data_IF_528571838374
#
_entry.id   IF_528571838374
#
_cell.length_a   1.000
_cell.length_b   1.000
_cell.length_c   1.000
_cell.angle_alpha   90.00
_cell.angle_beta   90.00
_cell.angle_gamma   90.00
#
_symmetry.space_group_name_H-M   'P 1'
#
loop_
_entity.id
_entity.type
_entity.pdbx_description
1 polymer ?
#
# COMPACT_ATOMS: atom_id res chain seq x y z
N UNK A 1 -53.00 -47.28 11.15
CA UNK A 1 -51.81 -47.72 10.35
C UNK A 1 -51.02 -46.51 9.33
N UNK A 2 -49.99 -46.18 9.62
CA UNK A 2 -49.23 -44.88 9.46
C UNK A 2 -48.10 -45.70 8.33
N UNK A 3 -48.63 -45.18 6.94
CA UNK A 3 -47.26 -45.74 5.74
C UNK A 3 -46.14 -44.46 5.86
N UNK A 4 -45.33 -45.40 6.24
CA UNK A 4 -43.98 -44.38 6.23
C UNK A 4 -43.40 -44.91 4.89
N UNK A 5 -42.68 -43.65 3.86
CA UNK A 5 -42.61 -43.89 2.74
C UNK A 5 -41.20 -43.85 3.09
N UNK A 6 -39.79 -44.59 2.80
CA UNK A 6 -38.56 -44.50 2.78
C UNK A 6 -38.47 -44.02 0.94
N UNK A 7 -37.49 -42.45 1.10
CA UNK A 7 -36.65 -42.29 -0.77
C UNK A 7 -35.37 -42.69 -0.13
N UNK A 8 -34.90 -43.78 -0.45
CA UNK A 8 -33.60 -44.08 -1.24
C UNK A 8 -33.14 -43.08 -1.89
N UNK A 9 -31.79 -42.46 -1.71
CA UNK A 9 -30.92 -41.59 -2.28
C UNK A 9 -30.01 -42.52 -2.96
N UNK A 10 -30.62 -42.41 -4.69
CA UNK A 10 -29.00 -43.64 -4.93
C UNK A 10 -27.78 -42.52 -5.24
N UNK A 11 -26.95 -42.55 -5.16
CA UNK A 11 -25.78 -41.71 -5.36
C UNK A 11 -25.17 -42.20 -6.45
N UNK A 12 -24.76 -41.69 -7.62
CA UNK A 12 -24.25 -42.03 -8.82
C UNK A 12 -23.11 -41.81 -8.90
N UNK A 13 -21.56 -42.34 -8.47
CA UNK A 13 -20.74 -41.48 -8.89
C UNK A 13 -20.10 -41.42 -10.07
N UNK A 14 -20.20 -40.77 -10.93
CA UNK A 14 -19.24 -40.34 -12.45
C UNK A 14 -17.93 -40.48 -12.27
N UNK A 15 -17.25 -41.50 -12.86
CA UNK A 15 -15.98 -41.19 -12.83
C UNK A 15 -15.57 -40.45 -14.02
N UNK A 16 -14.86 -39.25 -14.26
CA UNK A 16 -14.65 -38.30 -15.34
C UNK A 16 -13.06 -38.75 -15.61
N UNK A 17 -12.07 -39.99 -15.87
CA UNK A 17 -10.89 -39.59 -16.39
C UNK A 17 -10.98 -38.68 -17.82
N UNK A 18 -10.42 -37.54 -17.25
CA UNK A 18 -10.10 -36.89 -18.67
C UNK A 18 -8.37 -36.49 -18.75
N UNK A 19 -7.92 -37.19 -19.61
CA UNK A 19 -6.70 -37.41 -20.46
C UNK A 19 -6.18 -35.86 -21.08
N UNK A 20 -5.43 -35.10 -20.57
CA UNK A 20 -4.46 -34.10 -20.93
C UNK A 20 -3.93 -34.14 -21.88
N UNK A 21 -3.98 -33.81 -23.00
CA UNK A 21 -2.45 -34.12 -23.99
C UNK A 21 -2.35 -32.37 -23.99
N UNK A 22 -0.61 -32.82 -23.87
CA UNK A 22 -0.20 -31.20 -23.85
C UNK A 22 0.80 -31.41 -25.00
N UNK A 23 0.56 -30.25 -26.11
CA UNK A 23 1.32 -30.31 -27.49
C UNK A 23 2.17 -29.30 -27.07
N UNK A 24 3.64 -29.51 -26.89
CA UNK A 24 4.67 -28.87 -26.74
C UNK A 24 5.31 -28.33 -28.41
N UNK A 25 5.71 -27.42 -28.61
CA UNK A 25 6.12 -27.12 -30.34
C UNK A 25 7.64 -26.78 -30.04
N UNK A 26 8.20 -27.69 -30.05
CA UNK A 26 9.98 -27.41 -30.44
C UNK A 26 9.78 -27.00 -31.89
N UNK A 27 10.99 -26.13 -32.18
CA UNK A 27 11.48 -25.85 -33.20
C UNK A 27 13.14 -26.79 -32.98
N UNK A 28 13.22 -27.56 -34.35
CA UNK A 28 14.43 -28.08 -34.92
C UNK A 28 14.74 -29.15 -33.79
N UNK A 29 14.72 -30.46 -34.74
CA UNK A 29 15.88 -31.57 -34.97
C UNK A 29 16.51 -32.49 -33.51
N UNK A 30 15.16 -33.26 -33.41
CA UNK A 30 15.46 -34.74 -32.68
C UNK A 30 14.50 -34.91 -31.76
N UNK A 31 14.37 -36.48 -32.42
CA UNK A 31 13.26 -37.37 -31.86
C UNK A 31 13.63 -37.73 -30.68
N UNK A 32 13.35 -37.93 -29.42
CA UNK A 32 13.49 -38.82 -28.34
C UNK A 32 12.01 -37.87 -27.78
N UNK A 33 11.30 -38.91 -27.53
CA UNK A 33 9.73 -39.00 -26.76
C UNK A 33 9.82 -39.53 -25.19
N UNK A 34 9.95 -39.22 -24.49
CA UNK A 34 9.99 -39.45 -23.08
C UNK A 34 8.71 -38.94 -22.63
N UNK A 35 8.32 -40.10 -22.06
CA UNK A 35 6.42 -40.36 -21.15
C UNK A 35 7.21 -40.39 -19.82
N UNK A 36 6.62 -39.55 -19.02
CA UNK A 36 6.33 -39.40 -17.54
C UNK A 36 4.71 -39.78 -16.98
N UNK A 37 4.86 -40.91 -16.22
CA UNK A 37 4.03 -40.78 -15.91
C UNK A 37 3.97 -40.25 -14.57
N UNK A 38 3.07 -39.69 -14.07
CA UNK A 38 2.52 -38.31 -12.84
C UNK A 38 1.23 -39.50 -11.94
N UNK A 39 1.93 -40.11 -10.87
CA UNK A 39 0.81 -40.58 -9.68
C UNK A 39 0.56 -39.89 -8.88
N UNK A 40 -0.79 -39.54 -8.78
CA UNK A 40 -1.20 -38.45 -7.88
C UNK A 40 -1.17 -39.11 -6.55
N UNK A 41 -0.27 -39.08 -5.04
CA UNK A 41 -0.61 -39.68 -3.73
C UNK A 41 -1.61 -38.73 -3.36
N UNK A 42 -2.68 -39.83 -2.66
CA UNK A 42 -4.13 -39.11 -2.16
C UNK A 42 -3.79 -38.60 -0.55
N UNK A 43 -4.78 -37.54 -0.59
CA UNK A 43 -5.10 -36.81 0.75
C UNK A 43 -5.58 -37.35 1.99
N UNK A 44 -4.80 -37.53 3.17
CA UNK A 44 -4.91 -37.76 4.54
C UNK A 44 -6.59 -37.15 4.78
N UNK A 45 -7.48 -37.75 5.43
CA UNK A 45 -8.57 -37.64 5.86
C UNK A 45 -8.84 -36.84 6.98
N UNK A 46 -9.97 -36.24 7.04
CA UNK A 46 -10.40 -34.94 8.20
C UNK A 46 -10.55 -35.93 9.31
N UNK A 47 -10.30 -35.89 10.40
CA UNK A 47 -10.63 -36.45 11.47
C UNK A 47 -11.22 -35.19 12.60
N UNK A 48 -12.79 -35.30 12.78
CA UNK A 48 -13.65 -34.59 13.49
C UNK A 48 -13.68 -34.99 14.98
N UNK A 49 -13.44 -33.91 15.55
CA UNK A 49 -13.05 -33.85 17.24
C UNK A 49 -14.37 -33.25 17.70
N UNK A 50 -15.43 -33.40 18.75
CA UNK A 50 -16.29 -33.29 18.79
C UNK A 50 -16.70 -32.42 19.94
N UNK A 51 -17.35 -31.68 19.84
CA UNK A 51 -17.65 -30.00 21.14
C UNK A 51 -18.12 -30.96 21.92
N UNK A 52 -17.26 -30.18 23.12
CA UNK A 52 -17.92 -30.23 24.67
C UNK A 52 -18.13 -28.94 25.27
N UNK A 53 -19.51 -29.31 25.36
CA UNK A 53 -20.11 -27.81 26.11
C UNK A 53 -20.57 -28.09 27.53
N UNK A 54 -20.16 -26.97 28.13
CA UNK A 54 -20.76 -26.87 29.55
C UNK A 54 -20.94 -25.21 30.45
N UNK A 55 -21.42 -24.51 31.02
CA UNK A 55 -21.12 -23.06 31.22
C UNK A 55 -20.94 -23.47 32.83
N UNK A 56 -20.62 -21.75 33.13
CA UNK A 56 -20.77 -21.68 34.65
C UNK A 56 -20.94 -20.06 34.28
N UNK A 57 -22.28 -19.52 34.96
CA UNK A 57 -22.39 -18.64 35.84
C UNK A 57 -21.52 -18.41 36.83
N UNK A 58 -21.75 -17.08 37.26
CA UNK A 58 -22.30 -16.10 38.17
C UNK A 58 -21.26 -14.56 38.13
N UNK A 59 -22.12 -13.43 37.96
CA UNK A 59 -21.72 -12.55 39.39
C UNK A 59 -21.79 -12.27 40.67
N UNK A 60 -21.42 -11.59 41.40
CA UNK A 60 -21.51 -10.39 41.85
C UNK A 60 -21.09 -9.26 42.15
N UNK A 61 -21.55 -7.56 41.91
CA UNK A 61 -21.85 -6.68 42.42
C UNK A 61 -20.56 -6.83 43.80
N UNK A 62 -20.04 -5.28 43.82
CA UNK A 62 -20.14 -4.67 44.37
C UNK A 62 -19.90 -3.04 44.26
N UNK A 63 -20.40 -2.00 44.53
CA UNK A 63 -20.13 -0.25 44.66
C UNK A 63 -20.19 -0.03 46.41
N UNK A 64 -20.29 1.06 46.39
CA UNK A 64 -19.10 1.88 46.06
C UNK A 64 -18.53 2.88 47.71
N UNK A 65 -17.37 3.73 47.53
CA UNK A 65 -17.36 4.69 48.52
C UNK A 65 -16.42 5.99 47.89
N UNK A 66 -16.77 6.77 48.61
CA UNK A 66 -17.39 8.34 48.38
C UNK A 66 -16.26 9.34 48.98
N UNK A 67 -15.81 10.48 48.56
CA UNK A 67 -15.37 11.60 49.19
C UNK A 67 -13.56 11.98 49.58
N UNK A 68 -13.40 13.00 48.91
CA UNK A 68 -13.42 14.07 49.66
C UNK A 68 -12.80 15.40 48.50
N UNK A 69 -12.80 16.46 48.58
CA UNK A 69 -12.73 18.17 47.62
C UNK A 69 -12.35 18.62 49.72
N UNK A 70 -11.81 20.06 49.27
CA UNK A 70 -11.10 20.33 48.76
C UNK A 70 -9.46 21.36 49.46
N UNK A 71 -8.54 21.71 49.10
CA UNK A 71 -8.00 23.20 49.78
C UNK A 71 -7.22 23.66 48.36
N UNK A 72 -8.02 25.41 48.41
CA UNK A 72 -7.13 26.69 48.64
C UNK A 72 -6.11 26.76 47.98
N UNK A 73 -6.33 28.23 46.51
CA UNK A 73 -5.35 28.75 46.24
C UNK A 73 -4.50 29.64 47.23
N UNK A 74 -3.50 30.15 47.03
CA UNK A 74 -3.07 31.88 47.22
C UNK A 74 -2.80 32.47 45.84
N UNK A 75 -3.21 33.15 45.80
CA UNK A 75 -3.23 34.40 45.02
C UNK A 75 -1.74 35.47 45.03
N UNK A 76 -0.98 36.01 44.27
CA UNK A 76 -0.22 37.02 44.61
C UNK A 76 -0.47 37.60 43.30
N UNK A 77 0.04 39.25 43.84
CA UNK A 77 -1.17 40.04 42.65
C UNK A 77 0.42 40.80 41.89
N UNK A 78 0.32 41.98 40.75
CA UNK A 78 1.23 41.88 39.94
C UNK A 78 2.36 42.86 40.23
N UNK A 79 3.96 42.55 40.03
CA UNK A 79 4.67 43.90 40.02
C UNK A 79 4.65 44.56 38.39
N UNK A 80 4.64 45.64 38.53
CA UNK A 80 4.68 46.72 37.54
C UNK A 80 5.73 46.34 36.48
N UNK A 81 5.30 46.73 35.20
CA UNK A 81 5.78 46.73 34.25
C UNK A 81 6.91 48.01 33.40
N UNK A 82 7.95 48.05 33.79
CA UNK A 82 8.77 49.05 32.83
C UNK A 82 8.92 48.59 31.73
N UNK A 83 8.77 49.83 30.59
CA UNK A 83 8.56 49.73 29.14
C UNK A 83 10.19 49.88 28.98
N UNK A 84 10.39 49.25 27.78
CA UNK A 84 11.46 48.81 27.36
C UNK A 84 11.36 49.83 25.95
N UNK A 85 12.53 51.14 26.08
CA UNK A 85 12.62 51.60 24.82
C UNK A 85 13.59 50.91 23.34
N UNK A 86 12.85 51.45 22.49
CA UNK A 86 12.56 50.88 20.71
C UNK A 86 13.96 50.96 20.85
N UNK A 87 15.16 50.01 20.50
CA UNK A 87 16.12 50.57 19.70
C UNK A 87 16.11 49.74 18.67
N UNK A 88 16.06 50.83 17.43
CA UNK A 88 15.94 50.26 16.21
C UNK A 88 17.21 49.60 15.47
N UNK A 89 16.62 48.39 14.79
CA UNK A 89 17.82 47.36 14.43
C UNK A 89 18.77 47.62 13.40
N UNK A 90 19.99 48.11 13.62
CA UNK A 90 21.31 47.65 12.73
C UNK A 90 21.16 46.84 11.72
N UNK A 91 20.85 47.15 10.54
CA UNK A 91 20.97 45.85 9.80
C UNK A 91 22.00 45.54 9.02
N UNK A 92 22.48 44.76 9.72
CA UNK A 92 23.69 44.31 9.56
C UNK A 92 24.05 43.62 7.88
N UNK A 93 24.65 44.33 7.33
CA UNK A 93 25.36 44.01 5.46
C UNK A 93 25.26 42.41 4.94
N UNK A 94 25.81 41.34 6.10
CA UNK A 94 25.71 40.31 6.15
C UNK A 94 24.27 39.33 6.20
N UNK A 95 22.78 39.90 6.37
CA UNK A 95 21.78 39.63 6.52
C UNK A 95 20.84 39.84 5.07
N UNK A 96 21.52 41.04 4.02
CA UNK A 96 21.07 41.54 3.05
C UNK A 96 21.87 40.47 1.75
N UNK A 97 23.27 40.21 2.12
CA UNK A 97 24.02 39.26 1.64
C UNK A 97 23.27 37.91 1.37
N UNK A 98 22.76 36.85 2.70
CA UNK A 98 22.31 35.88 2.60
C UNK A 98 20.75 35.93 1.60
N UNK A 99 20.41 36.93 2.03
CA UNK A 99 18.84 36.74 1.76
C UNK A 99 19.38 37.04 -0.32
N UNK A 100 20.12 38.18 -0.62
CA UNK A 100 20.36 37.29 -2.17
C UNK A 100 20.73 36.22 -2.79
N UNK A 101 21.85 35.62 -2.04
CA UNK A 101 22.71 34.44 -2.00
C UNK A 101 21.62 33.17 -2.45
N UNK A 102 20.46 33.10 -1.08
CA UNK A 102 19.37 31.81 -1.03
C UNK A 102 18.24 32.66 -2.13
N UNK A 103 18.07 33.55 -2.60
CA UNK A 103 16.94 33.88 -3.63
C UNK A 103 17.59 33.54 -5.20
N UNK A 104 18.94 33.45 -5.16
CA UNK A 104 19.39 33.01 -6.24
C UNK A 104 19.65 31.72 -6.61
N UNK A 105 19.56 31.34 -5.82
CA UNK A 105 19.47 29.62 -5.32
C UNK A 105 18.10 28.98 -5.54
N UNK A 106 17.44 29.80 -4.97
CA UNK A 106 16.39 29.46 -5.28
C UNK A 106 15.33 29.47 -6.42
N UNK A 107 15.82 30.49 -7.02
CA UNK A 107 15.62 30.83 -9.20
C UNK A 107 15.63 29.70 -9.46
N UNK A 108 16.57 28.82 -8.96
CA UNK A 108 16.52 27.91 -10.18
C UNK A 108 15.57 26.40 -9.99
N UNK A 109 14.59 26.90 -9.68
CA UNK A 109 13.55 25.81 -8.87
C UNK A 109 12.74 25.47 -10.27
N UNK A 110 13.16 24.33 -10.92
CA UNK A 110 12.89 23.93 -12.55
C UNK A 110 10.70 23.68 -12.29
N UNK A 111 10.45 22.64 -11.23
CA UNK A 111 8.87 22.64 -10.77
C UNK A 111 9.20 22.43 -9.21
N UNK A 112 7.57 21.86 -8.77
CA UNK A 112 7.52 21.54 -7.60
C UNK A 112 6.07 20.85 -7.63
N UNK A 113 5.92 19.51 -7.04
CA UNK A 113 5.16 18.30 -7.10
C UNK A 113 4.35 18.27 -6.23
N UNK A 114 3.60 17.03 -6.43
CA UNK A 114 2.79 16.64 -4.81
C UNK A 114 2.80 14.95 -5.49
N UNK A 115 2.74 14.46 -4.42
CA UNK A 115 3.09 12.80 -4.86
C UNK A 115 1.52 12.08 -5.01
N UNK A 116 0.17 13.23 -5.07
CA UNK A 116 -1.32 13.24 -5.65
C UNK A 116 -1.82 14.22 -5.77
N UNK A 117 -2.32 14.47 -6.84
CA UNK A 117 -3.33 15.02 -7.71
C UNK A 117 -4.49 15.42 -6.78
N UNK A 118 -5.19 14.06 -6.26
CA UNK A 118 -6.53 14.38 -5.05
C UNK A 118 -6.35 12.81 -4.31
N UNK A 119 -7.22 13.49 -3.34
CA UNK A 119 -7.36 12.43 -2.21
C UNK A 119 -8.86 12.45 -1.67
N UNK A 120 -9.41 11.68 -1.34
CA UNK A 120 -10.65 11.49 -0.25
C UNK A 120 -10.26 10.88 1.20
N UNK A 121 -10.77 11.43 1.73
CA UNK A 121 -11.40 11.52 3.55
C UNK A 121 -12.33 10.61 4.03
N UNK A 122 -12.42 10.29 5.20
CA UNK A 122 -13.21 10.37 5.73
C UNK A 122 -13.17 11.60 7.14
N UNK A 123 -14.30 12.14 7.87
CA UNK A 123 -13.94 12.67 9.01
C UNK A 123 -13.08 12.21 10.20
N UNK A 124 -11.89 12.90 10.56
CA UNK A 124 -11.33 12.57 11.39
C UNK A 124 -10.23 12.03 10.90
N UNK A 125 -10.08 11.60 9.38
CA UNK A 125 -8.53 10.37 9.22
C UNK A 125 -7.74 11.70 8.34
N UNK A 126 -6.38 11.25 8.91
CA UNK A 126 -5.10 12.23 8.18
C UNK A 126 -4.34 11.47 7.52
N UNK A 127 -4.17 12.26 6.38
CA UNK A 127 -3.21 11.82 5.07
C UNK A 127 -1.73 12.54 4.64
N UNK A 128 -0.98 12.40 4.55
CA UNK A 128 0.35 12.94 4.64
C UNK A 128 0.25 13.71 2.69
N UNK A 129 0.42 14.52 2.10
CA UNK A 129 0.56 14.89 0.96
C UNK A 129 2.44 14.91 0.65
N UNK A 130 3.01 14.30 -0.17
CA UNK A 130 4.59 14.37 -0.34
C UNK A 130 4.74 15.57 -1.33
N UNK A 131 5.75 16.43 -1.09
CA UNK A 131 5.99 17.76 -1.93
C UNK A 131 7.42 17.36 -2.55
N UNK A 132 7.50 17.76 -3.73
CA UNK A 132 9.02 17.64 -4.29
C UNK A 132 9.34 18.46 -5.20
N UNK A 133 10.36 18.57 -5.16
CA UNK A 133 11.29 20.09 -5.55
C UNK A 133 11.95 19.76 -6.40
N UNK A 134 12.47 19.96 -7.66
CA UNK A 134 12.82 19.53 -8.80
C UNK A 134 13.64 20.85 -9.56
N UNK A 135 14.70 20.87 -9.27
CA UNK A 135 16.06 21.91 -9.43
C UNK A 135 16.39 21.51 -10.64
N UNK A 136 16.88 23.04 -11.65
CA UNK A 136 17.66 23.14 -12.43
C UNK A 136 18.66 22.60 -12.59
N UNK A 137 19.80 23.21 -11.25
CA UNK A 137 21.36 23.10 -10.94
C UNK A 137 20.71 22.59 -9.74
N UNK A 138 20.81 21.78 -8.59
CA UNK A 138 21.25 21.20 -7.15
C UNK A 138 22.18 21.57 -6.37
N UNK A 139 22.00 22.31 -5.79
CA UNK A 139 23.41 22.66 -4.70
C UNK A 139 23.01 22.31 -3.60
N UNK A 140 23.75 21.40 -2.49
CA UNK A 140 23.62 20.73 -1.26
C UNK A 140 23.16 21.25 -0.62
N UNK A 141 22.23 21.04 0.22
CA UNK A 141 21.77 21.40 1.59
C UNK A 141 20.51 22.66 1.07
N UNK A 142 20.07 22.77 0.39
CA UNK A 142 19.31 23.79 0.24
C UNK A 142 17.93 22.98 -0.13
N UNK A 143 17.12 23.75 1.31
CA UNK A 143 15.38 23.40 1.30
C UNK A 143 14.85 24.37 0.73
N UNK A 144 13.81 24.13 -0.33
CA UNK A 144 12.89 25.17 -0.76
C UNK A 144 12.05 25.41 0.55
N UNK A 145 11.48 26.85 0.67
CA UNK A 145 10.66 27.17 1.85
C UNK A 145 9.13 26.86 0.99
N UNK A 146 8.65 25.96 1.72
CA UNK A 146 7.33 25.68 0.78
C UNK A 146 6.43 26.20 1.94
N UNK A 147 4.82 26.97 1.67
CA UNK A 147 3.90 27.09 2.44
C UNK A 147 2.39 26.11 1.74
N UNK A 148 1.95 25.42 2.56
CA UNK A 148 0.81 24.82 2.37
C UNK A 148 -0.19 25.83 3.06
N UNK A 149 -1.30 25.71 2.04
CA UNK A 149 -2.50 26.28 2.78
C UNK A 149 -3.94 25.92 2.14
N UNK A 150 -5.03 25.81 2.62
CA UNK A 150 -6.37 25.24 2.11
C UNK A 150 -7.28 26.09 2.07
N UNK A 151 -8.17 26.28 1.33
CA UNK A 151 -9.11 27.02 0.67
C UNK A 151 -10.43 26.88 1.10
N UNK A 152 -10.83 25.65 2.22
CA UNK A 152 -11.85 25.44 3.10
C UNK A 152 -11.40 24.67 4.39
N UNK A 153 -10.79 25.40 5.67
CA UNK A 153 -10.39 25.12 6.77
C UNK A 153 -11.66 24.27 7.44
N UNK A 154 -13.12 24.34 6.89
CA UNK A 154 -14.17 24.08 7.97
C UNK A 154 -14.18 22.30 7.00
N UNK A 155 -13.53 22.19 5.84
CA UNK A 155 -13.69 21.18 5.52
C UNK A 155 -12.34 20.21 5.31
N UNK A 156 -10.98 20.58 4.97
CA UNK A 156 -9.82 20.30 5.47
C UNK A 156 -8.87 21.22 6.04
N UNK A 157 -7.92 20.58 6.78
CA UNK A 157 -6.97 21.44 7.33
C UNK A 157 -5.55 20.39 6.86
N UNK A 158 -4.61 21.55 6.57
CA UNK A 158 -3.33 20.98 6.13
C UNK A 158 -2.30 21.68 7.26
N UNK A 159 -1.43 21.12 7.52
CA UNK A 159 -0.18 21.34 8.36
C UNK A 159 0.69 22.56 7.79
N UNK A 160 2.32 22.40 7.78
CA UNK A 160 3.43 23.02 7.11
C UNK A 160 4.22 21.96 7.03
N UNK A 161 3.63 20.44 7.44
CA UNK A 161 4.50 18.98 6.95
C UNK A 161 3.36 18.63 6.12
N UNK A 162 2.50 19.07 5.61
CA UNK A 162 1.83 18.66 4.40
C UNK A 162 0.35 17.63 4.80
N UNK A 163 0.78 17.39 6.65
CA UNK A 163 -0.24 16.34 6.61
C UNK A 163 -1.76 17.15 6.71
N UNK A 164 -2.95 16.59 5.84
CA UNK A 164 -4.38 16.95 5.80
C UNK A 164 -5.24 16.19 6.90
N UNK A 165 -6.05 16.72 7.12
CA UNK A 165 -6.94 16.06 8.29
C UNK A 165 -8.54 16.52 7.70
N UNK A 166 -9.15 15.68 7.56
CA UNK A 166 -10.97 15.77 7.41
C UNK A 166 -11.51 16.18 8.23
N UNK A 167 -12.12 17.31 8.13
CA UNK A 167 -12.72 17.98 9.13
C UNK A 167 -14.81 17.84 9.06
N UNK A 168 -14.84 17.95 8.07
CA UNK A 168 -16.70 17.92 7.97
C UNK A 168 -16.57 17.71 6.32
N UNK A 169 -18.03 16.79 6.15
CA UNK A 169 -17.81 16.54 4.51
C UNK A 169 -17.92 17.49 3.39
N UNK A 170 -17.72 17.80 2.30
CA UNK A 170 -17.24 18.80 0.98
C UNK A 170 -16.12 18.66 0.33
N UNK A 171 -15.99 19.65 0.08
CA UNK A 171 -14.86 19.33 -1.07
C UNK A 171 -13.43 20.84 -0.97
N UNK A 172 -12.51 20.56 -0.43
CA UNK A 172 -10.81 21.75 -0.70
C UNK A 172 -10.35 21.63 -1.58
N UNK A 173 -9.44 22.50 -1.69
CA UNK A 173 -7.75 22.33 -2.25
C UNK A 173 -6.77 22.63 -1.00
N UNK A 174 -6.35 21.64 -1.46
CA UNK A 174 -4.76 21.94 -0.55
C UNK A 174 -3.59 22.52 -1.57
N UNK A 175 -2.67 23.90 -1.38
CA UNK A 175 -2.35 24.52 -2.25
C UNK A 175 -1.06 24.33 -1.73
N UNK A 176 0.08 23.63 -2.16
CA UNK A 176 1.76 23.94 -1.81
C UNK A 176 2.07 25.11 -2.88
N UNK A 177 2.79 25.76 -2.15
CA UNK A 177 3.15 27.59 -2.77
C UNK A 177 5.20 27.47 -2.30
N UNK A 178 5.54 27.48 -3.23
CA UNK A 178 7.10 28.06 -2.95
C UNK A 178 6.96 29.57 -2.69
N UNK A 179 7.55 29.79 -1.56
CA UNK A 179 7.66 31.10 -0.90
C UNK A 179 8.47 31.89 -1.87
N UNK A 180 9.31 31.41 -2.34
CA UNK A 180 10.78 32.53 -3.06
C UNK A 180 10.48 32.52 -5.03
N UNK A 181 9.41 31.23 -5.47
CA UNK A 181 9.62 31.27 -6.85
C UNK A 181 7.74 31.63 -6.92
N UNK A 182 7.25 31.79 -6.16
CA UNK A 182 5.94 31.66 -6.51
C UNK A 182 5.07 30.52 -7.31
N UNK A 183 5.61 29.88 -7.40
CA UNK A 183 4.92 28.53 -8.33
C UNK A 183 4.49 27.53 -7.05
N UNK A 184 2.94 27.37 -7.68
CA UNK A 184 2.18 26.59 -6.88
C UNK A 184 1.80 25.45 -7.53
N UNK A 185 1.06 23.70 -6.54
CA UNK A 185 0.52 22.76 -6.78
C UNK A 185 -0.57 22.77 -5.82
N UNK A 186 -1.56 22.17 -6.57
CA UNK A 186 -2.65 22.02 -5.72
C UNK A 186 -3.28 20.18 -5.46
N UNK A 187 -4.25 19.76 -4.79
CA UNK A 187 -4.42 18.81 -4.61
C UNK A 187 -5.61 18.74 -3.96
N UNK A 188 -6.93 18.22 -4.50
CA UNK A 188 -8.04 17.99 -4.59
C UNK A 188 -8.35 17.20 -3.31
N UNK A 189 -9.17 17.36 -2.66
CA UNK A 189 -9.09 17.08 -1.42
C UNK A 189 -11.03 16.53 -1.06
N UNK A 190 -11.49 15.45 -1.06
CA UNK A 190 -13.22 15.33 -1.12
C UNK A 190 -13.15 14.47 0.48
N UNK A 191 -13.92 15.45 0.97
CA UNK A 191 -13.81 14.17 2.96
C UNK A 191 -15.44 14.05 2.40
N UNK A 192 -15.55 12.91 2.79
CA UNK A 192 -16.93 12.07 2.47
C UNK A 192 -16.40 10.59 3.12
N UNK A 193 -17.60 9.86 3.22
CA UNK A 193 -17.75 8.21 3.16
C UNK A 193 -16.60 7.88 2.09
N UNK A 194 -15.52 6.84 2.55
CA UNK A 194 -14.55 6.31 1.97
C UNK A 194 -13.94 5.17 2.59
N UNK A 195 -14.05 3.56 1.55
CA UNK A 195 -13.33 2.63 1.89
C UNK A 195 -12.06 2.28 1.14
N UNK A 196 -11.44 2.33 2.17
CA UNK A 196 -9.98 1.90 1.61
C UNK A 196 -9.23 0.61 1.63
N UNK A 197 -8.61 0.33 0.27
CA UNK A 197 -8.46 -0.79 -0.09
C UNK A 197 -7.11 -1.16 -0.38
N UNK A 198 -5.86 -1.73 -0.57
CA UNK A 198 -4.76 -1.81 -1.14
C UNK A 198 -5.01 -2.72 -2.21
N UNK A 199 -4.89 -2.88 -3.46
CA UNK A 199 -4.57 -3.72 -4.87
C UNK A 199 -2.59 -3.97 -4.73
N UNK A 200 -2.66 -4.90 -5.21
CA UNK A 200 -0.89 -5.31 -4.87
C UNK A 200 -0.85 -5.92 -6.00
N UNK A 201 0.40 -6.18 -6.83
CA UNK A 201 0.44 -6.41 -7.96
C UNK A 201 1.94 -7.43 -8.10
N UNK A 202 2.17 -8.97 -7.95
CA UNK A 202 3.10 -9.41 -7.96
C UNK A 202 3.83 -10.13 -9.27
N UNK A 203 5.07 -10.10 -9.12
CA UNK A 203 5.97 -10.65 -10.51
C UNK A 203 5.94 -9.51 -11.71
N UNK A 204 6.03 -8.61 -11.16
CA UNK A 204 6.54 -7.60 -12.32
C UNK A 204 7.63 -6.92 -11.86
N UNK A 205 8.19 -6.17 -12.80
CA UNK A 205 7.94 -5.16 -13.61
C UNK A 205 7.43 -6.13 -14.99
N UNK A 206 6.55 -6.11 -15.84
CA UNK A 206 6.48 -6.66 -17.03
C UNK A 206 6.03 -5.70 -18.00
N UNK A 207 5.32 -6.43 -19.40
CA UNK A 207 4.73 -5.92 -20.51
C UNK A 207 3.56 -4.85 -20.09
N UNK A 208 3.32 -5.34 -19.57
CA UNK A 208 1.54 -4.60 -19.60
C UNK A 208 1.62 -3.69 -18.11
N UNK A 209 2.44 -3.37 -17.15
CA UNK A 209 2.96 -2.92 -16.35
C UNK A 209 2.20 -1.15 -16.57
N UNK A 210 2.78 -0.58 -17.80
CA UNK A 210 2.69 0.82 -18.24
C UNK A 210 0.95 0.57 -18.47
N UNK A 211 0.46 -0.07 -18.70
CA UNK A 211 -0.84 -0.05 -19.27
C UNK A 211 -1.51 0.20 -18.18
N UNK A 212 -1.07 -0.49 -16.93
CA UNK A 212 -1.84 -0.68 -15.43
C UNK A 212 -1.67 0.67 -14.84
N UNK A 213 -0.25 1.07 -14.81
CA UNK A 213 0.24 2.69 -14.32
C UNK A 213 -0.73 3.76 -14.89
N UNK A 214 -0.89 3.88 -16.65
CA UNK A 214 -1.78 4.68 -17.28
C UNK A 214 -3.35 4.62 -16.40
N UNK A 215 -3.91 3.10 -16.24
CA UNK A 215 -4.99 3.94 -16.00
C UNK A 215 -5.07 4.30 -14.50
N UNK A 216 -4.14 3.58 -13.51
CA UNK A 216 -4.03 4.13 -12.37
C UNK A 216 -4.12 5.68 -11.97
N UNK A 217 -2.80 6.29 -12.73
CA UNK A 217 -2.77 7.71 -12.67
C UNK A 217 -4.20 8.04 -13.39
N UNK A 218 -4.64 7.83 -14.18
CA UNK A 218 -5.99 8.59 -14.40
C UNK A 218 -7.06 8.69 -13.40
N UNK A 219 -6.74 7.78 -12.79
CA UNK A 219 -8.25 7.47 -11.36
C UNK A 219 -7.39 8.34 -9.67
N UNK A 220 -6.13 8.60 -9.96
CA UNK A 220 -6.18 8.70 -8.93
C UNK A 220 -5.54 7.64 -7.64
N UNK A 221 -5.19 6.63 -8.26
CA UNK A 221 -5.07 5.23 -7.70
C UNK A 221 -3.82 5.49 -7.15
N UNK A 222 -3.71 4.52 -6.18
CA UNK A 222 -2.16 3.57 -5.63
C UNK A 222 -2.50 2.82 -5.10
N UNK A 223 -1.12 1.99 -5.63
CA UNK A 223 -0.87 0.55 -5.73
C UNK A 223 0.34 0.05 -4.96
N UNK A 224 0.69 -0.83 -4.61
CA UNK A 224 1.70 -1.94 -4.32
C UNK A 224 2.18 -2.80 -5.30
N UNK A 225 3.74 -2.74 -5.84
CA UNK A 225 4.18 -3.76 -6.48
C UNK A 225 5.19 -4.64 -5.92
N UNK A 226 4.93 -5.70 -5.91
CA UNK A 226 6.01 -6.66 -5.32
C UNK A 226 6.99 -7.12 -6.79
N UNK A 227 8.16 -6.77 -7.08
CA UNK A 227 8.54 -6.82 -7.66
C UNK A 227 10.00 -7.65 -8.09
N UNK A 228 9.94 -8.80 -9.21
CA UNK A 228 10.98 -9.95 -9.33
C UNK A 228 12.02 -9.61 -10.03
N UNK A 229 12.87 -9.24 -9.11
CA UNK A 229 14.35 -8.96 -9.40
C UNK A 229 14.96 -8.84 -10.44
N UNK A 230 14.89 -10.12 -11.03
CA UNK A 230 15.33 -10.93 -12.32
C UNK A 230 14.92 -9.83 -13.40
N UNK A 231 13.66 -9.48 -13.14
CA UNK A 231 13.10 -8.80 -14.09
C UNK A 231 13.17 -7.36 -14.39
N UNK A 232 13.55 -7.56 -13.16
CA UNK A 232 14.22 -5.77 -13.47
C UNK A 232 14.93 -5.16 -14.68
N UNK A 233 16.30 -5.89 -14.83
CA UNK A 233 16.88 -5.41 -16.07
C UNK A 233 16.12 -5.28 -17.13
N UNK A 234 15.17 -5.98 -17.76
CA UNK A 234 14.28 -5.76 -18.98
C UNK A 234 13.35 -4.81 -18.91
N UNK A 235 12.84 -4.41 -17.57
CA UNK A 235 12.24 -3.73 -17.52
C UNK A 235 12.22 -2.71 -16.79
N UNK A 236 13.42 -2.04 -16.69
CA UNK A 236 14.17 -0.74 -15.91
C UNK A 236 12.56 0.51 -16.28
N UNK A 237 12.28 0.52 -17.60
CA UNK A 237 11.42 1.68 -17.76
C UNK A 237 10.32 1.75 -16.75
N UNK A 238 9.40 0.67 -16.99
CA UNK A 238 8.36 0.15 -16.09
C UNK A 238 8.54 0.96 -13.95
N UNK A 239 9.54 -0.16 -14.10
CA UNK A 239 10.06 0.39 -12.59
C UNK A 239 10.18 1.79 -12.22
N UNK A 240 10.80 2.37 -12.97
CA UNK A 240 10.79 3.52 -12.97
C UNK A 240 9.72 4.81 -12.99
N UNK A 241 8.71 3.92 -13.97
CA UNK A 241 7.61 4.79 -14.20
C UNK A 241 6.60 4.48 -12.52
N UNK A 242 6.45 3.32 -11.96
CA UNK A 242 5.60 3.01 -11.02
C UNK A 242 6.01 3.73 -9.80
N UNK A 243 7.75 4.12 -9.68
CA UNK A 243 8.08 4.93 -8.58
C UNK A 243 7.74 6.76 -9.03
N UNK A 244 8.22 6.70 -10.60
CA UNK A 244 7.53 8.03 -10.45
C UNK A 244 5.98 8.72 -10.69
N UNK A 245 5.08 7.51 -10.64
CA UNK A 245 4.23 7.31 -10.42
C UNK A 245 3.67 7.29 -8.67
N UNK A 246 4.78 7.31 -8.11
CA UNK A 246 4.71 7.33 -6.23
C UNK A 246 3.98 5.83 -6.09
N UNK A 247 3.84 4.78 -6.69
CA UNK A 247 3.30 3.80 -6.56
C UNK A 247 4.70 2.96 -5.45
N UNK A 248 4.34 2.09 -4.52
CA UNK A 248 4.89 1.46 -3.80
C UNK A 248 6.05 0.22 -3.87
N UNK A 249 7.03 0.14 -3.75
CA UNK A 249 7.69 -1.15 -4.57
C UNK A 249 8.09 -1.68 -3.03
N UNK A 250 7.34 -3.29 -2.90
CA UNK A 250 8.12 -4.24 -2.91
C UNK A 250 8.69 -5.17 -3.37
N UNK A 251 9.36 -6.46 -2.62
CA UNK A 251 10.09 -7.25 -3.12
C UNK A 251 9.23 -8.01 -2.95
N UNK A 252 9.43 -8.81 -4.52
CA UNK A 252 8.83 -10.72 -4.52
C UNK A 252 10.59 -11.83 -5.15
N UNK A 253 11.30 -11.25 -4.32
CA UNK A 253 12.65 -12.25 -4.37
C UNK A 253 13.36 -11.56 -5.86
N UNK A 254 14.68 -12.44 -6.01
CA UNK A 254 14.96 -11.99 -7.19
C UNK A 254 15.03 -13.42 -8.04
N UNK A 255 14.37 -14.27 -8.37
CA UNK A 255 14.16 -15.44 -8.85
C UNK A 255 13.10 -15.92 -8.56
N UNK A 256 11.76 -15.44 -7.56
CA UNK A 256 10.55 -15.87 -7.30
C UNK A 256 10.43 -17.59 -6.38
N UNK A 257 11.45 -17.22 -5.52
CA UNK A 257 12.41 -18.29 -5.11
C UNK A 257 11.27 -18.34 -4.07
N UNK A 258 10.96 -19.98 -3.07
CA UNK A 258 10.10 -20.37 -1.95
C UNK A 258 11.15 -19.69 -0.77
N UNK A 259 11.14 -19.14 -0.18
CA UNK A 259 11.94 -18.30 0.99
C UNK A 259 11.86 -19.62 2.16
N UNK A 260 10.75 -20.57 2.24
CA UNK A 260 10.79 -21.31 3.11
C UNK A 260 11.62 -22.55 2.95
N UNK A 261 11.87 -22.71 2.39
CA UNK A 261 12.83 -24.19 1.51
C UNK A 261 14.65 -23.35 1.28
N UNK A 262 14.52 -22.48 1.62
CA UNK A 262 16.08 -21.95 1.28
C UNK A 262 16.80 -21.86 1.97
N UNK A 263 17.95 -22.07 2.66
CA UNK A 263 19.13 -21.78 3.29
C UNK A 263 19.23 -20.51 4.05
N UNK A 264 19.52 -20.00 4.88
CA UNK A 264 20.02 -18.31 4.78
C UNK A 264 21.09 -17.33 4.39
N UNK A 265 21.61 -18.14 3.81
CA UNK A 265 23.15 -17.45 2.86
C UNK A 265 22.13 -17.63 1.41
N UNK A 266 20.94 -18.18 0.96
CA UNK A 266 20.54 -17.97 -0.25
C UNK A 266 18.99 -17.04 -0.01
N UNK A 267 18.82 -17.23 1.01
CA UNK A 267 17.26 -15.95 1.14
C UNK A 267 18.33 -14.51 1.49
N UNK A 268 19.37 -14.55 2.30
CA UNK A 268 20.00 -13.06 2.00
C UNK A 268 20.45 -13.05 0.36
N UNK A 269 20.93 -13.69 -0.17
CA UNK A 269 21.12 -13.50 -1.71
C UNK A 269 19.69 -13.16 -2.50
N UNK A 270 18.84 -13.72 -2.66
CA UNK A 270 17.42 -13.44 -2.68
C UNK A 270 17.18 -12.32 -2.37
N UNK A 271 17.15 -11.53 -1.35
CA UNK A 271 16.68 -10.47 -1.03
C UNK A 271 18.12 -9.24 -1.47
N UNK A 272 19.10 -9.74 -1.15
CA UNK A 272 20.12 -8.86 -1.41
C UNK A 272 20.22 -8.37 -2.95
N UNK A 273 20.04 -9.73 -4.05
CA UNK A 273 20.02 -9.24 -5.17
C UNK A 273 18.93 -8.30 -5.45
N UNK A 274 17.84 -8.56 -4.96
CA UNK A 274 16.44 -7.94 -5.65
C UNK A 274 16.88 -6.28 -5.17
N UNK A 275 17.28 -6.27 -3.40
CA UNK A 275 17.47 -4.51 -3.49
C UNK A 275 18.27 -4.15 -4.11
N UNK A 276 19.56 -4.58 -4.47
CA UNK A 276 20.89 -4.06 -5.16
C UNK A 276 20.32 -3.67 -6.59
N UNK A 277 19.66 -4.41 -7.38
CA UNK A 277 19.26 -4.47 -8.80
C UNK A 277 17.75 -2.71 -8.77
N UNK A 278 17.36 -3.41 -7.82
CA UNK A 278 16.19 -1.82 -7.73
C UNK A 278 16.41 -1.04 -7.30
N UNK A 279 17.16 -0.69 -6.49
CA UNK A 279 18.43 0.26 -6.09
C UNK A 279 18.85 0.86 -6.70
N UNK A 280 19.77 0.24 -7.95
CA UNK A 280 20.12 0.75 -9.24
C UNK A 280 19.43 1.54 -10.45
N UNK A 281 18.05 1.27 -10.09
CA UNK A 281 17.44 2.22 -11.37
C UNK A 281 16.31 2.87 -10.19
N UNK A 282 15.97 3.16 -9.38
CA UNK A 282 14.94 4.16 -8.46
C UNK A 282 15.88 4.84 -7.55
N UNK A 283 17.08 4.04 -7.22
CA UNK A 283 17.92 5.06 -5.93
C UNK A 283 17.57 4.79 -4.56
N UNK A 284 16.49 3.77 -4.76
CA UNK A 284 16.08 3.09 -3.15
C UNK A 284 15.41 1.58 -3.58
N UNK A 285 15.53 1.44 -2.15
CA UNK A 285 15.38 -0.40 -2.10
C UNK A 285 13.95 -0.74 -2.04
N UNK A 286 13.43 -1.69 -2.47
CA UNK A 286 11.77 -2.26 -1.38
C UNK A 286 11.70 -1.90 -0.30
N UNK A 287 10.46 -1.37 -0.03
CA UNK A 287 10.06 -1.22 1.50
C UNK A 287 9.43 -2.38 2.05
N UNK A 288 9.05 -3.13 1.24
CA UNK A 288 8.03 -4.26 1.39
C UNK A 288 8.76 -5.29 1.10
N UNK A 289 8.18 -6.47 1.91
CA UNK A 289 8.37 -8.01 1.17
C UNK A 289 7.37 -8.85 1.13
N UNK A 290 6.72 -9.44 -0.23
CA UNK A 290 6.20 -10.56 -0.24
C UNK A 290 6.61 -11.44 -0.52
N UNK A 291 6.76 -13.20 0.17
CA UNK A 291 7.48 -14.21 -0.38
C UNK A 291 6.27 -15.06 -1.13
N UNK A 292 6.97 -15.38 -2.31
CA UNK A 292 6.41 -16.19 -3.59
C UNK A 292 5.69 -17.13 -2.64
N UNK A 293 4.90 -17.29 -3.25
CA UNK A 293 3.75 -18.25 -3.15
C UNK A 293 3.10 -18.18 -1.70
N UNK A 294 3.06 -17.30 -1.38
CA UNK A 294 3.02 -16.91 0.59
C UNK A 294 3.34 -17.62 1.49
N UNK A 295 4.59 -18.51 0.71
CA UNK A 295 5.50 -19.30 1.92
C UNK A 295 6.65 -18.72 2.74
N UNK A 296 6.22 -19.03 3.78
CA UNK A 296 7.35 -18.15 4.98
C UNK A 296 7.39 -18.86 6.14
N UNK A 297 8.32 -18.89 6.74
CA UNK A 297 8.23 -19.38 7.92
C UNK A 297 8.84 -18.45 9.08
N UNK A 298 9.60 -18.60 10.45
CA UNK A 298 10.28 -18.13 11.60
C UNK A 298 11.66 -17.61 10.84
N UNK A 299 12.46 -17.91 10.13
CA UNK A 299 13.55 -17.89 9.40
C UNK A 299 13.45 -16.53 8.67
N UNK A 300 12.82 -17.05 7.73
CA UNK A 300 11.74 -16.01 6.72
C UNK A 300 11.72 -14.19 7.46
N UNK A 301 11.11 -14.53 8.54
CA UNK A 301 10.60 -13.59 9.33
C UNK A 301 11.97 -12.72 9.46
N UNK A 302 13.06 -13.71 10.30
CA UNK A 302 14.41 -12.79 10.96
C UNK A 302 14.73 -12.51 9.78
N UNK A 303 15.04 -12.60 8.40
CA UNK A 303 15.80 -12.08 7.97
C UNK A 303 15.19 -10.63 6.43
N UNK A 304 13.60 -11.34 6.97
CA UNK A 304 13.53 -10.00 5.73
C UNK A 304 13.81 -8.82 5.61
N UNK A 305 14.49 -8.14 6.89
CA UNK A 305 14.88 -7.10 6.85
C UNK A 305 13.62 -5.83 7.06
N UNK A 306 12.35 -6.04 6.28
CA UNK A 306 11.20 -4.81 6.10
C UNK A 306 9.95 -5.83 6.38
N UNK A 307 8.73 -5.18 6.32
CA UNK A 307 7.66 -5.90 7.07
C UNK A 307 7.68 -6.62 5.74
N UNK A 308 6.41 -7.72 6.22
CA UNK A 308 6.07 -9.08 5.09
C UNK A 308 4.36 -8.92 4.69
N UNK A 309 4.39 -9.28 3.54
CA UNK A 309 2.72 -8.68 3.34
C UNK A 309 2.84 -9.87 2.53
N UNK A 310 0.96 -10.39 2.94
CA UNK A 310 0.37 -11.34 2.70
C UNK A 310 -0.98 -10.75 1.75
N UNK A 311 -1.96 -11.39 1.68
CA UNK A 311 -3.22 -10.93 0.92
C UNK A 311 -4.62 -11.14 1.88
N UNK A 312 -5.69 -10.51 1.79
CA UNK A 312 -6.97 -10.97 2.24
C UNK A 312 -8.17 -11.16 1.26
N UNK A 313 -7.94 -11.03 -0.01
CA UNK A 313 -8.39 -11.15 -1.39
C UNK A 313 -7.14 -11.57 -2.23
N UNK A 314 -7.70 -13.00 -2.77
CA UNK A 314 -7.14 -13.66 -3.60
C UNK A 314 -7.89 -13.42 -4.91
N UNK A 315 -7.67 -13.24 -6.25
CA UNK A 315 -8.53 -12.92 -7.29
C UNK A 315 -8.53 -13.91 -7.74
N UNK A 316 -7.21 -14.72 -8.08
CA UNK A 316 -7.03 -16.21 -8.88
C UNK A 316 -6.87 -15.38 -10.02
N UNK A 317 -6.50 -14.60 -10.47
CA UNK A 317 -6.34 -14.11 -11.77
C UNK A 317 -5.28 -15.10 -12.59
N UNK A 318 -3.91 -15.52 -11.89
CA UNK A 318 -3.30 -16.38 -11.99
C UNK A 318 -3.78 -17.62 -12.97
N UNK A 319 -4.87 -18.28 -12.16
CA UNK A 319 -5.41 -19.59 -12.41
C UNK A 319 -6.37 -19.07 -13.35
N UNK A 320 -7.24 -18.57 -13.57
CA UNK A 320 -8.64 -18.33 -14.86
C UNK A 320 -8.12 -17.73 -16.17
N UNK A 321 -7.19 -16.86 -15.61
CA UNK A 321 -7.20 -15.62 -17.21
C UNK A 321 -8.44 -14.93 -17.83
N UNK A 322 -8.73 -14.65 -17.13
CA UNK A 322 -10.17 -14.50 -17.78
C UNK A 322 -10.46 -12.95 -17.37
N UNK A 323 -10.97 -11.86 -18.36
CA UNK A 323 -10.93 -10.66 -17.66
C UNK A 323 -12.05 -10.49 -17.13
N UNK A 324 -13.31 -11.16 -17.45
CA UNK A 324 -14.81 -10.87 -16.87
C UNK A 324 -14.99 -11.96 -15.47
N UNK A 325 -14.10 -13.02 -15.39
CA UNK A 325 -13.80 -13.36 -14.02
C UNK A 325 -12.78 -12.55 -12.73
N UNK A 326 -11.96 -11.71 -13.48
CA UNK A 326 -11.08 -11.28 -12.89
C UNK A 326 -11.88 -9.57 -11.85
N UNK A 327 -12.67 -8.90 -13.13
CA UNK A 327 -13.37 -8.24 -12.82
C UNK A 327 -14.65 -8.16 -11.69
N UNK A 328 -15.61 -9.66 -11.99
CA UNK A 328 -16.21 -10.08 -11.32
C UNK A 328 -15.67 -10.41 -9.80
N UNK A 329 -14.80 -11.30 -9.74
CA UNK A 329 -14.07 -11.26 -8.69
C UNK A 329 -13.50 -10.20 -7.65
N UNK A 330 -12.80 -9.44 -8.10
CA UNK A 330 -12.55 -7.69 -7.67
C UNK A 330 -13.69 -7.16 -7.04
N UNK A 331 -14.63 -6.93 -7.94
CA UNK A 331 -16.13 -6.29 -7.40
C UNK A 331 -17.08 -7.21 -6.39
N UNK A 332 -16.97 -8.31 -5.95
CA UNK A 332 -17.52 -9.41 -5.51
C UNK A 332 -17.09 -9.18 -3.81
N UNK A 333 -15.72 -9.71 -4.16
CA UNK A 333 -14.75 -10.31 -2.91
C UNK A 333 -14.44 -9.23 -2.39
N UNK A 334 -13.70 -7.67 -2.84
CA UNK A 334 -13.33 -6.62 -2.23
C UNK A 334 -14.05 -5.98 -1.06
N UNK A 335 -13.70 -5.91 -0.10
CA UNK A 335 -14.06 -5.25 1.03
C UNK A 335 -12.86 -3.99 1.78
N UNK A 336 -13.32 -3.54 2.60
CA UNK A 336 -12.85 -2.23 2.89
C UNK A 336 -11.75 -2.63 3.55
N UNK A 337 -10.73 -1.94 3.81
CA UNK A 337 -9.52 -2.33 4.47
C UNK A 337 -8.51 -3.59 3.75
N UNK A 338 -8.88 -4.42 2.64
CA UNK A 338 -8.62 -5.90 2.08
C UNK A 338 -7.10 -4.92 1.48
N UNK A 339 -6.44 -6.27 1.68
CA UNK A 339 -5.06 -6.33 0.66
C UNK A 339 -5.65 -7.39 -0.48
N UNK A 340 -5.55 -7.07 -1.94
CA UNK A 340 -6.03 -8.01 -3.07
C UNK A 340 -4.84 -8.37 -3.74
N UNK A 341 -4.83 -9.36 -4.07
CA UNK A 341 -3.85 -9.96 -4.92
C UNK A 341 -4.06 -9.70 -6.17
N UNK A 342 -3.29 -9.80 -7.45
CA UNK A 342 -3.15 -9.82 -8.69
C UNK A 342 -1.91 -9.67 -9.39
N UNK A 343 -1.47 -9.92 -10.14
CA UNK A 343 -0.24 -9.96 -11.23
C UNK A 343 -0.24 -9.10 -12.27
N UNK A 344 0.47 -8.28 -12.61
CA UNK A 344 0.67 -7.23 -13.79
C UNK A 344 1.81 -8.27 -15.23
N UNK A 345 2.24 -9.02 -14.76
CA UNK A 345 2.47 -10.09 -16.14
C UNK A 345 1.51 -10.53 -16.88
N UNK A 346 -0.01 -10.60 -16.27
CA UNK A 346 -0.60 -10.84 -17.35
C UNK A 346 -1.89 -10.21 -18.00
N UNK A 347 -2.17 -10.01 -19.14
CA UNK A 347 -2.93 -9.36 -19.83
C UNK A 347 -4.17 -9.16 -19.43
N UNK A 348 -5.39 -10.66 -18.99
CA UNK A 348 -6.17 -10.47 -18.91
C UNK A 348 -6.39 -10.50 -17.20
N UNK A 349 -5.31 -9.90 -15.91
CA UNK A 349 -5.28 -9.53 -14.84
C UNK A 349 -5.48 -8.07 -14.55
N UNK A 350 -4.54 -7.57 -15.76
CA UNK A 350 -4.34 -5.90 -16.19
C UNK A 350 -5.81 -5.29 -16.51
N UNK A 351 -6.13 -5.82 -17.73
CA UNK A 351 -7.77 -6.08 -17.85
C UNK A 351 -8.82 -5.95 -17.32
N UNK A 352 -8.99 -7.17 -16.54
CA UNK A 352 -9.68 -7.18 -15.53
C UNK A 352 -10.01 -6.16 -14.26
N UNK A 353 -9.11 -5.53 -13.98
CA UNK A 353 -8.85 -4.78 -12.88
C UNK A 353 -8.80 -3.38 -13.54
N UNK A 354 -8.58 -3.03 -15.03
CA UNK A 354 -9.24 -1.89 -15.32
C UNK A 354 -10.73 -1.82 -15.49
N UNK A 355 -10.96 -3.13 -15.61
CA UNK A 355 -12.83 -2.97 -16.33
C UNK A 355 -13.18 -3.22 -14.80
N UNK A 356 -12.98 -3.60 -13.47
CA UNK A 356 -13.31 -3.51 -12.41
C UNK A 356 -12.87 -1.66 -11.53
N UNK A 357 -12.35 -0.85 -12.02
CA UNK A 357 -11.40 -0.15 -11.64
C UNK A 357 -12.76 1.46 -11.04
N UNK A 358 -13.14 1.53 -12.27
CA UNK A 358 -14.66 2.29 -12.19
C UNK A 358 -15.87 2.64 -11.42
N UNK A 359 -16.49 1.35 -11.42
CA UNK A 359 -17.14 0.52 -10.38
C UNK A 359 -16.84 1.01 -9.03
N UNK A 360 -15.63 0.19 -8.29
CA UNK A 360 -14.82 0.26 -7.42
C UNK A 360 -14.85 1.81 -6.76
N UNK A 361 -14.55 2.84 -7.72
CA UNK A 361 -14.08 4.55 -7.49
C UNK A 361 -16.04 4.72 -7.27
N UNK A 362 -17.41 4.50 -7.82
CA UNK A 362 -18.37 4.71 -7.88
C UNK A 362 -18.74 4.59 -6.83
N UNK A 363 -18.88 3.28 -6.16
CA UNK A 363 -18.90 2.85 -4.78
C UNK A 363 -17.92 3.04 -3.66
N UNK A 364 -17.73 4.24 -3.76
CA UNK A 364 -16.69 4.95 -3.04
C UNK A 364 -15.20 4.23 -2.20
N UNK A 365 -14.31 3.50 -3.16
CA UNK A 365 -13.40 2.81 -2.48
C UNK A 365 -12.06 4.17 -3.46
N UNK A 366 -11.27 4.26 -2.22
CA UNK A 366 -9.79 4.88 -2.78
C UNK A 366 -8.52 4.15 -2.56
N UNK A 367 -8.08 3.76 -3.68
CA UNK A 367 -7.43 2.69 -3.89
C UNK A 367 -6.24 3.32 -3.30
N UNK A 368 -5.09 2.89 -2.23
CA UNK A 368 -3.89 3.31 -1.24
C UNK A 368 -2.95 1.89 -1.75
N UNK A 369 -1.43 2.36 -1.15
CA UNK A 369 -0.61 1.84 -1.24
C UNK A 369 -0.62 1.03 0.27
N UNK A 370 -0.60 0.09 0.28
CA UNK A 370 -0.22 -0.82 1.37
C UNK A 370 0.51 -0.58 3.28
N UNK A 371 1.17 0.51 2.65
CA UNK A 371 1.97 1.01 3.75
C UNK A 371 0.82 2.50 4.30
N UNK A 372 0.02 2.66 2.98
CA UNK A 372 -0.81 4.04 3.21
C UNK A 372 -2.39 3.21 3.98
N UNK A 373 -2.51 2.20 3.72
CA UNK A 373 -3.72 1.19 4.30
C UNK A 373 -3.13 1.12 5.98
N UNK A 374 -2.07 0.90 6.28
CA UNK A 374 -1.98 0.67 7.89
C UNK A 374 -2.16 1.80 8.53
N UNK A 375 -1.53 3.01 8.09
CA UNK A 375 -1.29 4.05 7.94
C UNK A 375 -2.55 4.86 8.41
N UNK A 376 -3.67 4.87 7.85
CA UNK A 376 -4.97 5.16 7.69
C UNK A 376 -5.62 4.02 9.04
N UNK A 377 -5.35 3.49 9.00
CA UNK A 377 -5.92 2.42 10.03
C UNK A 377 -5.17 2.97 11.74
N UNK A 378 -4.46 3.81 11.75
CA UNK A 378 -3.70 3.95 12.62
C UNK A 378 -2.59 2.70 13.12
N UNK A 379 -2.38 1.85 12.40
CA UNK A 379 -1.20 0.41 12.46
C UNK A 379 -0.12 0.96 11.97
N UNK A 380 1.14 0.12 12.84
CA UNK A 380 2.39 -0.04 12.22
C UNK A 380 2.92 -0.87 11.76
N UNK A 381 3.71 -0.90 10.50
CA UNK A 381 3.80 -2.02 10.36
C UNK A 381 5.84 -2.11 11.06
N UNK A 382 5.71 -3.66 11.11
CA UNK A 382 7.01 -3.88 12.12
C UNK A 382 8.03 -4.89 10.93
N UNK A 383 9.43 -4.59 10.43
CA UNK A 383 10.05 -5.85 9.89
C UNK A 383 10.41 -7.65 10.61
N UNK A 384 10.20 -7.89 9.48
CA UNK A 384 9.80 -9.66 9.96
C UNK A 384 8.68 -10.08 10.16
N UNK A 385 7.49 -9.18 10.18
CA UNK A 385 6.25 -9.66 10.94
C UNK A 385 4.88 -9.61 9.94
N UNK A 386 4.76 -10.90 9.38
CA UNK A 386 3.83 -11.37 8.07
C UNK A 386 2.06 -10.50 8.81
N UNK A 387 1.67 -9.81 7.45
CA UNK A 387 0.55 -8.81 8.01
C UNK A 387 -0.15 -9.25 6.37
N UNK A 388 -1.55 -9.19 7.05
CA UNK A 388 -2.73 -10.01 5.98
C UNK A 388 -3.38 -9.13 5.67
N UNK A 389 -3.89 -7.93 6.58
CA UNK A 389 -4.93 -6.70 6.53
C UNK A 389 -5.29 -6.39 7.79
N UNK A 390 -5.23 -4.91 7.93
CA UNK A 390 -5.58 -3.80 8.97
C UNK A 390 -6.47 -4.14 9.91
N UNK A 391 -7.99 -4.71 9.23
CA UNK A 391 -8.77 -5.82 9.80
C UNK A 391 -8.13 -7.14 10.59
N UNK A 392 -7.49 -7.91 10.25
CA UNK A 392 -6.63 -9.17 10.85
C UNK A 392 -5.75 -9.38 11.96
N UNK A 393 -5.17 -8.17 11.42
CA UNK A 393 -3.75 -7.97 12.59
C UNK A 393 -3.98 -7.06 13.63
#
# INVERSE_FOLDING_TARGET
MKNTRIIGIISVTVLLLSTITIYGYESSGNKNINTYEVTQESTPSVTTIPATTTPVTTNPTTKPVTTTKPVTKPTKKPVATTKPTATKPKTTTAAKNNVKETTKIYNKVKSISLDKKAIRLNKGDKRTLTSYVKYKKRKKGVNEPLIWKTSNKKVATVSQKGVVKGKSNGKAYITLKSKVTGKTVKCKVTVAKTKYVAFTFDDGPGIYTDKLLKALDKNNAKATFFVVGSCVNSHKTQLKNEYKLHMEIGSHTYNHSNLKTLSVPQIKKELGSTNKVVKSVIGTTPTLLRPPYGSYNKTTGKYAGVPMIYWSVDTLDWKYRNVNYVSSTILKETKAWDIVLLHDIHQTSVDGFIKALPTLKKRGYELVTVSELYSLKGKKLKNGIMYFSPNRD
#
